data_IF_389101923024
#
_entry.id   IF_389101923024
#
_cell.length_a   1.000
_cell.length_b   1.000
_cell.length_c   1.000
_cell.angle_alpha   90.00
_cell.angle_beta   90.00
_cell.angle_gamma   90.00
#
_symmetry.space_group_name_H-M   'P 1'
#
loop_
_entity.id
_entity.type
_entity.pdbx_description
1 polymer ?
#
# COMPACT_ATOMS: atom_id res chain seq x y z
N UNK A 1 19.14 16.58 14.31
CA UNK A 1 18.47 15.69 15.50
C UNK A 1 17.48 15.99 15.36
N UNK A 2 16.48 16.94 15.53
CA UNK A 2 15.40 17.01 15.75
C UNK A 2 14.06 16.27 15.07
N UNK A 3 14.60 15.64 13.32
CA UNK A 3 14.40 14.60 12.89
C UNK A 3 14.12 13.14 13.24
N UNK A 4 14.99 12.98 14.29
CA UNK A 4 15.25 11.71 14.49
C UNK A 4 14.72 11.94 15.79
N UNK A 5 14.02 12.96 16.42
CA UNK A 5 13.58 13.00 17.59
C UNK A 5 11.93 12.91 17.53
N UNK A 6 11.42 13.69 16.16
CA UNK A 6 9.72 13.85 16.05
C UNK A 6 9.63 12.03 15.12
N UNK A 7 11.06 11.35 14.76
CA UNK A 7 10.21 10.22 14.17
C UNK A 7 10.44 8.90 15.27
N UNK A 8 11.10 9.09 16.56
CA UNK A 8 10.45 8.11 17.77
C UNK A 8 9.62 9.02 18.68
N UNK A 9 9.48 10.15 18.37
CA UNK A 9 7.62 10.64 19.55
C UNK A 9 6.65 9.96 18.35
N UNK A 10 6.85 10.19 17.13
CA UNK A 10 5.79 9.55 16.55
C UNK A 10 5.36 7.67 16.60
N UNK A 11 6.58 6.97 17.06
CA UNK A 11 6.95 5.40 17.36
C UNK A 11 5.85 5.20 18.63
N UNK A 12 4.99 6.27 19.21
CA UNK A 12 4.38 5.66 20.52
C UNK A 12 2.56 5.99 19.97
N UNK A 13 2.15 4.99 19.79
CA UNK A 13 1.17 4.53 20.19
C UNK A 13 -0.38 5.08 19.21
N UNK A 14 -0.15 5.57 17.82
CA UNK A 14 -1.28 5.90 17.03
C UNK A 14 -2.08 5.09 17.07
N UNK A 15 -3.14 5.08 17.87
CA UNK A 15 -4.25 4.21 17.05
C UNK A 15 -4.61 3.34 16.02
N UNK A 16 -5.64 2.02 16.34
CA UNK A 16 -5.66 1.58 14.98
C UNK A 16 -5.85 2.67 13.36
N UNK A 17 -6.91 3.54 13.92
CA UNK A 17 -7.13 4.95 12.62
C UNK A 17 -5.77 5.55 12.39
N UNK A 18 -5.22 5.89 13.45
CA UNK A 18 -3.57 6.17 12.66
C UNK A 18 -2.75 5.36 11.73
N UNK A 19 -2.76 4.14 12.36
CA UNK A 19 -2.44 3.57 11.29
C UNK A 19 -2.15 3.31 9.95
N UNK A 20 -4.11 3.27 9.92
CA UNK A 20 -4.60 3.19 9.04
C UNK A 20 -4.58 4.34 8.02
N UNK A 21 -4.69 5.27 8.54
CA UNK A 21 -4.55 6.56 7.84
C UNK A 21 -2.98 6.44 7.15
N UNK A 22 -2.27 6.45 7.90
CA UNK A 22 -0.79 6.31 7.19
C UNK A 22 -0.51 5.23 6.37
N UNK A 23 -0.85 4.04 6.40
CA UNK A 23 -1.29 3.14 5.18
C UNK A 23 -1.69 3.75 4.34
N UNK A 24 -3.16 4.19 4.27
CA UNK A 24 -3.97 4.79 3.24
C UNK A 24 -3.15 5.83 2.44
N UNK A 25 -2.30 6.83 3.16
CA UNK A 25 -2.09 7.85 2.50
C UNK A 25 -0.26 7.30 1.40
N UNK A 26 0.47 6.44 2.61
CA UNK A 26 1.86 5.65 1.81
C UNK A 26 1.11 4.97 0.67
N UNK A 27 -0.04 3.83 0.43
CA UNK A 27 -0.63 3.56 -0.34
C UNK A 27 -1.53 4.42 -1.68
N UNK A 28 -1.55 5.46 -1.42
CA UNK A 28 -2.34 6.24 -2.68
C UNK A 28 -1.19 7.04 -3.12
N UNK A 29 -0.03 6.64 -2.90
CA UNK A 29 1.22 7.77 -3.07
C UNK A 29 1.00 9.97 -3.06
N UNK A 30 0.11 10.15 -2.22
CA UNK A 30 -0.14 11.30 -1.47
C UNK A 30 1.03 11.56 -0.46
N UNK A 31 1.83 10.99 0.01
CA UNK A 31 3.17 11.59 0.83
C UNK A 31 3.97 12.71 0.15
N UNK A 32 3.51 13.42 -0.70
CA UNK A 32 3.92 14.65 -1.30
C UNK A 32 2.77 15.48 -1.14
N UNK A 33 2.11 15.40 -0.68
CA UNK A 33 0.69 16.39 0.14
C UNK A 33 0.32 16.14 1.13
N UNK A 34 0.71 15.00 1.88
CA UNK A 34 0.01 14.68 3.13
C UNK A 34 1.44 14.06 4.17
N UNK A 35 2.38 15.18 4.64
CA UNK A 35 3.68 14.89 4.59
C UNK A 35 3.26 13.52 6.15
N UNK A 36 2.36 13.56 7.26
CA UNK A 36 1.84 12.98 8.15
C UNK A 36 0.64 12.58 8.35
N UNK A 37 -0.07 11.75 8.80
CA UNK A 37 -1.88 11.48 9.09
C UNK A 37 -2.30 12.70 9.48
N UNK A 38 -1.43 13.40 10.55
CA UNK A 38 -2.07 14.89 11.19
C UNK A 38 -2.40 15.81 10.57
N UNK A 39 -1.76 16.16 9.28
CA UNK A 39 -1.87 16.85 8.52
C UNK A 39 -3.11 16.51 7.77
N UNK A 40 -3.46 15.79 7.80
CA UNK A 40 -4.76 15.04 6.94
C UNK A 40 -5.83 15.04 7.95
N UNK A 41 -5.86 15.04 8.74
CA UNK A 41 -6.91 15.20 10.00
C UNK A 41 -7.03 16.55 10.21
N UNK A 42 -6.06 17.50 10.15
CA UNK A 42 -6.14 19.10 10.33
C UNK A 42 -6.70 19.61 9.23
N UNK A 43 -6.83 18.88 7.61
CA UNK A 43 -7.34 19.37 6.15
C UNK A 43 -8.38 19.43 6.77
N UNK A 44 -9.12 17.59 6.85
CA UNK A 44 -10.50 17.76 7.45
C UNK A 44 -11.28 18.54 8.19
N UNK A 45 -11.17 18.81 9.28
CA UNK A 45 -11.09 19.69 10.45
C UNK A 45 -10.92 21.11 10.21
N UNK A 46 -10.52 21.35 9.04
CA UNK A 46 -9.98 22.76 8.35
C UNK A 46 -11.33 23.23 7.57
N UNK A 47 -11.33 22.22 6.79
CA UNK A 47 -13.06 21.99 5.64
C UNK A 47 -14.31 22.08 5.99
N UNK A 48 -14.76 21.10 7.21
CA UNK A 48 -15.49 20.96 8.45
C UNK A 48 -15.74 21.95 9.02
N UNK A 49 -14.96 23.11 9.72
CA UNK A 49 -14.85 24.01 10.00
C UNK A 49 -15.75 25.36 8.91
N UNK A 50 -14.60 25.51 8.16
CA UNK A 50 -14.81 26.06 6.72
C UNK A 50 -16.65 26.25 6.36
N UNK A 51 -16.82 24.94 5.96
CA UNK A 51 -17.76 24.76 5.48
C UNK A 51 -19.03 25.31 6.60
N UNK A 52 -18.86 24.40 7.83
CA UNK A 52 -19.72 24.70 8.76
C UNK A 52 -20.57 26.12 9.16
N UNK A 53 -19.49 26.79 9.04
CA UNK A 53 -19.33 28.07 9.69
C UNK A 53 -20.41 29.41 7.87
N UNK A 54 -20.08 28.90 6.65
CA UNK A 54 -20.55 29.31 5.79
C UNK A 54 -21.63 28.75 5.35
N UNK A 55 -22.47 27.53 5.19
CA UNK A 55 -23.70 27.02 5.47
C UNK A 55 -24.47 27.75 6.38
N UNK A 56 -23.84 27.95 7.47
CA UNK A 56 -24.63 28.48 8.64
C UNK A 56 -25.47 30.40 8.36
N UNK A 57 -24.83 30.99 7.47
CA UNK A 57 -25.02 31.90 6.76
C UNK A 57 -26.68 31.62 6.00
N UNK A 58 -26.90 30.66 5.54
CA UNK A 58 -27.99 30.23 4.34
C UNK A 58 -29.05 28.83 5.01
N UNK A 59 -28.52 27.79 5.90
CA UNK A 59 -29.05 26.58 6.42
C UNK A 59 -29.28 27.12 7.70
N UNK A 60 -30.39 26.07 8.26
CA UNK A 60 -30.41 25.94 9.58
C UNK A 60 -29.22 24.99 10.41
N UNK A 61 -29.34 24.70 11.56
CA UNK A 61 -28.25 24.26 11.86
C UNK A 61 -27.95 22.87 12.00
N UNK A 62 -28.88 21.94 11.33
CA UNK A 62 -29.35 20.74 11.13
C UNK A 62 -28.74 20.36 9.81
N UNK A 63 -29.15 21.02 9.01
CA UNK A 63 -28.53 21.02 7.28
C UNK A 63 -27.42 21.26 7.20
N UNK A 64 -27.13 22.37 7.96
CA UNK A 64 -25.45 23.05 7.82
C UNK A 64 -24.57 21.95 8.18
N UNK A 65 -24.85 20.98 9.37
CA UNK A 65 -23.90 20.30 9.88
C UNK A 65 -23.93 18.83 8.89
N UNK A 66 -25.35 18.44 8.70
CA UNK A 66 -24.77 17.54 7.52
C UNK A 66 -24.14 17.40 6.47
N UNK A 67 -24.38 18.92 5.55
CA UNK A 67 -23.51 18.85 4.56
C UNK A 67 -22.52 18.73 5.15
N UNK A 68 -21.36 19.88 5.70
CA UNK A 68 -20.02 20.06 6.58
C UNK A 68 -19.24 19.06 6.84
N UNK A 69 -20.74 18.03 7.17
CA UNK A 69 -19.69 16.70 7.45
C UNK A 69 -19.65 15.93 5.88
N UNK A 70 -20.84 15.69 5.07
CA UNK A 70 -20.51 15.14 3.94
C UNK A 70 -19.19 15.80 3.06
N UNK A 71 -18.97 17.12 2.91
CA UNK A 71 -18.23 17.85 2.68
C UNK A 71 -16.38 17.05 3.29
N UNK A 72 -16.12 17.49 4.53
CA UNK A 72 -14.96 16.73 5.44
C UNK A 72 -14.65 15.24 5.02
N UNK A 73 -15.86 14.51 4.79
CA UNK A 73 -15.68 13.21 4.11
C UNK A 73 -14.72 12.83 2.48
N UNK A 74 -14.86 14.15 1.70
CA UNK A 74 -14.02 14.35 0.19
C UNK A 74 -12.97 14.05 0.06
N UNK A 75 -11.92 14.15 1.50
CA UNK A 75 -10.33 13.93 0.96
C UNK A 75 -10.49 12.35 1.17
N UNK A 76 -11.11 11.73 2.27
CA UNK A 76 -11.15 9.98 2.59
C UNK A 76 -11.63 9.61 1.69
N UNK A 77 -12.52 9.74 0.52
CA UNK A 77 -13.04 9.40 -0.54
C UNK A 77 -12.08 9.35 -1.45
N UNK A 78 -11.08 10.51 -1.84
CA UNK A 78 -10.16 10.44 -2.80
C UNK A 78 -9.55 9.80 -2.76
N UNK A 79 -8.66 9.46 -1.37
CA UNK A 79 -7.73 8.39 -1.33
C UNK A 79 -8.38 7.04 -1.29
N UNK A 80 -9.10 6.78 -1.37
CA UNK A 80 -10.28 5.49 -1.30
C UNK A 80 -9.89 5.47 -2.97
N UNK A 81 -10.82 5.97 -3.47
CA UNK A 81 -10.82 6.01 -4.77
C UNK A 81 -9.71 5.29 -5.73
N UNK A 82 -8.16 6.45 -5.28
CA UNK A 82 -6.79 6.76 -5.32
C UNK A 82 -6.49 5.13 -4.83
N UNK A 83 -6.58 4.98 -4.29
CA UNK A 83 -6.13 2.75 -3.99
C UNK A 83 -6.56 2.31 -4.17
N UNK A 84 -8.00 2.29 -4.65
CA UNK A 84 -8.79 0.92 -5.55
C UNK A 84 -8.53 1.38 -7.07
N UNK A 85 -8.32 2.36 -7.74
CA UNK A 85 -7.41 2.60 -8.98
C UNK A 85 -5.86 1.68 -9.21
N UNK A 86 -5.35 1.78 -8.18
CA UNK A 86 -4.07 1.34 -7.80
C UNK A 86 -4.20 -0.20 -7.65
N UNK A 87 -5.36 -0.88 -6.82
CA UNK A 87 -5.41 -2.05 -6.72
C UNK A 87 -5.86 -2.72 -8.35
N UNK A 88 -6.74 -2.09 -8.87
CA UNK A 88 -7.19 -2.39 -10.22
C UNK A 88 -6.07 -2.66 -11.07
N UNK A 89 -5.26 -1.84 -11.74
CA UNK A 89 -3.75 -2.19 -12.18
C UNK A 89 -2.90 -3.05 -11.63
N UNK A 90 -2.67 -3.06 -10.14
CA UNK A 90 -1.58 -4.42 -9.61
C UNK A 90 -2.43 -6.06 -9.69
N UNK A 91 -4.00 -5.48 -9.98
CA UNK A 91 -3.92 -7.19 -9.78
C UNK A 91 -4.61 -7.57 -11.63
N UNK A 92 -4.14 -6.22 -12.58
CA UNK A 92 -4.33 -6.91 -13.90
C UNK A 92 -2.78 -6.74 -14.44
N UNK A 93 -1.91 -6.77 -13.46
CA UNK A 93 -0.33 -6.36 -13.80
C UNK A 93 -0.04 -7.91 -12.92
N UNK A 94 -0.51 -8.75 -12.13
CA UNK A 94 0.41 -9.52 -10.97
C UNK A 94 0.89 -10.67 -11.99
N UNK A 95 0.14 -11.30 -12.73
CA UNK A 95 1.13 -12.09 -13.14
C UNK A 95 2.27 -12.24 -13.63
N UNK A 96 2.32 -10.88 -14.44
CA UNK A 96 3.92 -10.33 -14.77
C UNK A 96 4.67 -10.12 -14.13
N UNK A 97 4.57 -8.85 -12.75
CA UNK A 97 4.96 -9.15 -11.30
C UNK A 97 5.42 -10.75 -10.76
N UNK A 98 4.62 -11.38 -10.74
CA UNK A 98 4.92 -13.14 -9.78
C UNK A 98 5.97 -13.59 -10.60
N UNK A 99 5.69 -13.99 -11.95
CA UNK A 99 6.76 -14.51 -13.05
C UNK A 99 8.32 -14.18 -13.28
N UNK A 100 7.99 -12.58 -12.80
CA UNK A 100 9.36 -11.67 -12.77
C UNK A 100 10.27 -12.12 -12.05
N UNK A 101 9.77 -11.51 -10.65
CA UNK A 101 9.84 -11.98 -9.10
C UNK A 101 10.46 -14.05 -8.86
N UNK A 102 9.71 -14.36 -9.74
CA UNK A 102 10.62 -15.67 -9.74
C UNK A 102 11.27 -15.84 -10.38
N UNK A 103 11.33 -15.47 -11.42
CA UNK A 103 12.52 -15.57 -12.48
C UNK A 103 14.04 -15.16 -11.80
N UNK A 104 13.87 -13.97 -11.15
CA UNK A 104 14.73 -13.34 -10.40
C UNK A 104 15.12 -13.82 -9.27
N UNK A 105 14.62 -14.46 -8.60
CA UNK A 105 14.38 -15.54 -6.95
C UNK A 105 15.69 -16.42 -7.33
N UNK A 106 15.31 -16.96 -8.81
CA UNK A 106 16.00 -18.45 -9.42
C UNK A 106 17.41 -17.41 -9.55
N UNK A 107 17.16 -16.23 -10.29
CA UNK A 107 18.79 -15.82 -10.81
C UNK A 107 19.89 -15.66 -9.50
N UNK A 108 19.11 -14.62 -9.04
CA UNK A 108 20.03 -14.22 -7.54
C UNK A 108 19.95 -15.84 -6.31
N UNK A 109 20.24 -16.96 -6.55
CA UNK A 109 20.39 -18.20 -5.52
C UNK A 109 19.68 -18.17 -4.68
N UNK A 110 18.22 -17.82 -4.48
CA UNK A 110 16.98 -17.80 -3.95
C UNK A 110 17.53 -16.69 -3.00
N UNK A 111 17.96 -15.32 -3.31
CA UNK A 111 17.94 -14.63 -2.29
C UNK A 111 16.48 -14.02 -2.50
N UNK A 112 15.92 -14.11 -1.54
CA UNK A 112 14.41 -12.70 -1.65
C UNK A 112 14.84 -11.32 -1.52
N UNK A 113 15.82 -10.79 -1.00
CA UNK A 113 15.76 -9.36 -1.05
C UNK A 113 16.31 -8.49 -2.43
N UNK A 114 17.32 -9.71 -2.78
CA UNK A 114 18.03 -9.09 -4.39
C UNK A 114 17.20 -9.71 -5.55
N UNK A 115 16.22 -11.19 -4.93
CA UNK A 115 15.43 -11.00 -6.31
C UNK A 115 14.03 -10.17 -6.41
N UNK A 116 13.80 -9.22 -5.22
CA UNK A 116 12.82 -8.05 -5.09
C UNK A 116 13.24 -6.89 -5.51
N UNK A 117 14.70 -6.22 -5.17
CA UNK A 117 15.29 -5.36 -5.96
C UNK A 117 15.91 -5.71 -7.43
N UNK A 118 15.83 -6.81 -7.94
CA UNK A 118 15.95 -7.15 -9.64
C UNK A 118 14.60 -6.80 -10.51
N UNK A 119 13.59 -7.04 -9.59
CA UNK A 119 12.65 -7.15 -9.99
C UNK A 119 12.07 -6.00 -9.80
N UNK A 120 12.08 -4.72 -9.14
CA UNK A 120 11.94 -3.74 -9.33
C UNK A 120 12.75 -2.95 -10.24
N UNK A 121 13.65 -3.07 -10.45
CA UNK A 121 14.42 -2.64 -11.44
C UNK A 121 13.97 -2.74 -12.84
N UNK A 122 13.56 -3.85 -13.07
CA UNK A 122 13.65 -5.04 -14.08
C UNK A 122 12.07 -5.01 -14.64
N UNK A 123 11.01 -5.01 -13.86
CA UNK A 123 9.93 -5.30 -14.39
C UNK A 123 8.96 -4.02 -14.99
N UNK A 124 8.85 -4.38 -16.47
CA UNK A 124 8.04 -4.04 -17.28
C UNK A 124 6.18 -4.33 -16.44
N UNK A 125 6.37 -3.17 -16.13
CA UNK A 125 4.88 -2.79 -15.46
C UNK A 125 4.55 -1.60 -15.13
N UNK A 126 3.00 -0.88 -14.91
CA UNK A 126 2.96 0.52 -14.72
C UNK A 126 4.05 1.10 -13.49
N UNK A 127 4.37 2.63 -14.04
CA UNK A 127 4.85 2.96 -12.48
C UNK A 127 4.15 3.06 -11.39
N UNK A 128 2.81 2.46 -11.12
CA UNK A 128 2.27 2.39 -9.86
C UNK A 128 2.87 0.99 -9.24
N UNK A 129 2.63 -0.35 -9.95
CA UNK A 129 3.88 -1.34 -9.68
C UNK A 129 5.21 -1.20 -9.02
N UNK A 130 5.91 -0.70 -10.29
CA UNK A 130 7.37 -0.36 -9.85
C UNK A 130 7.39 0.13 -8.83
N UNK A 131 6.78 1.12 -8.53
CA UNK A 131 6.84 1.85 -6.80
C UNK A 131 6.38 1.23 -5.98
N UNK A 132 6.01 0.73 -5.85
CA UNK A 132 5.85 -0.57 -4.91
C UNK A 132 6.41 -1.47 -4.60
N UNK A 133 7.17 -2.15 -5.54
CA UNK A 133 8.06 -3.18 -5.72
C UNK A 133 9.40 -1.92 -4.86
N UNK A 134 9.74 -1.33 -5.26
CA UNK A 134 10.93 -0.05 -5.04
C UNK A 134 11.11 0.53 -3.44
N UNK A 135 9.27 0.61 -3.15
CA UNK A 135 9.22 0.62 -2.07
C UNK A 135 10.08 -0.16 -0.64
N UNK A 136 9.23 -1.53 -1.12
CA UNK A 136 9.19 -2.83 -0.82
C UNK A 136 10.88 -3.29 -0.80
N UNK A 137 11.40 -3.52 -1.55
CA UNK A 137 12.96 -3.40 -1.67
C UNK A 137 13.69 -2.58 -0.71
N UNK A 138 13.10 -1.26 -0.90
CA UNK A 138 13.86 -0.19 0.15
C UNK A 138 13.80 -0.44 1.69
N UNK A 139 12.48 -0.69 1.92
CA UNK A 139 11.76 -1.12 3.47
C UNK A 139 12.13 -2.49 4.14
N UNK A 140 12.80 -3.80 3.03
CA UNK A 140 13.19 -4.77 3.56
C UNK A 140 14.93 -5.00 3.27
N UNK A 141 15.77 -3.58 2.56
CA UNK A 141 17.00 -3.82 2.94
C UNK A 141 17.38 -2.61 4.23
N UNK A 142 16.59 -2.01 4.54
CA UNK A 142 16.61 -1.48 5.67
C UNK A 142 16.17 -1.79 6.94
N UNK A 143 15.50 -3.05 7.04
CA UNK A 143 14.79 -3.74 7.89
C UNK A 143 16.00 -4.48 8.43
N UNK A 144 16.00 -4.67 9.76
CA UNK A 144 17.35 -5.44 10.74
C UNK A 144 16.17 -6.37 11.71
N UNK A 145 14.96 -5.63 12.22
CA UNK A 145 14.28 -6.89 12.86
C UNK A 145 12.90 -7.51 11.82
N UNK A 146 12.36 -8.87 12.78
CA UNK A 146 11.38 -9.56 12.23
C UNK A 146 10.10 -8.63 11.92
N UNK A 147 9.93 -7.56 13.20
CA UNK A 147 8.69 -6.79 12.94
C UNK A 147 8.99 -5.45 11.58
N UNK A 148 10.54 -4.97 11.49
CA UNK A 148 10.31 -4.17 10.09
C UNK A 148 9.95 -4.75 8.94
N UNK A 149 10.60 -5.96 8.59
CA UNK A 149 10.14 -7.00 7.58
C UNK A 149 8.67 -7.18 7.63
N UNK A 150 8.13 -7.64 8.78
CA UNK A 150 6.55 -7.95 8.73
C UNK A 150 5.94 -6.24 8.12
N UNK A 151 6.32 -5.15 8.98
CA UNK A 151 5.72 -4.20 8.55
C UNK A 151 5.96 -3.52 6.81
N UNK A 152 7.30 -3.74 6.32
CA UNK A 152 7.70 -3.55 4.90
C UNK A 152 6.38 -4.86 3.77
N UNK A 153 6.29 -5.76 4.28
CA UNK A 153 5.79 -6.80 3.42
C UNK A 153 4.10 -6.57 3.86
N UNK A 154 3.58 -5.90 5.11
CA UNK A 154 2.11 -5.25 4.92
C UNK A 154 1.88 -4.51 4.78
N UNK A 155 2.83 -3.18 4.15
CA UNK A 155 2.62 -2.34 3.21
C UNK A 155 2.30 -2.59 1.99
N UNK A 156 3.33 -3.31 1.36
CA UNK A 156 3.08 -4.03 0.09
C UNK A 156 1.55 -4.64 -0.12
N UNK A 157 1.05 -5.67 1.29
CA UNK A 157 0.27 -6.49 1.04
C UNK A 157 -0.96 -5.43 1.05
N UNK A 158 -0.78 -4.59 1.47
CA UNK A 158 -2.15 -3.48 1.77
C UNK A 158 -2.25 -2.40 0.35
N UNK A 159 -1.15 -2.52 -0.15
CA UNK A 159 -0.62 -1.58 -1.71
C UNK A 159 -1.73 -2.11 -2.46
N UNK A 160 -1.65 -3.60 -2.63
CA UNK A 160 -2.61 -4.31 -3.66
C UNK A 160 -3.88 -4.74 -3.16
N UNK A 161 -3.98 -5.56 -1.76
CA UNK A 161 -5.18 -5.52 -0.77
C UNK A 161 -6.14 -7.12 -2.10
N UNK A 162 -5.35 -7.85 -2.33
CA UNK A 162 -5.99 -9.34 -2.94
C UNK A 162 -5.61 -10.19 -2.38
N UNK A 163 -6.25 -11.26 -2.79
CA UNK A 163 -5.76 -12.73 -1.96
C UNK A 163 -4.00 -12.94 -2.80
N UNK A 164 -4.08 -13.31 -4.21
CA UNK A 164 -2.37 -13.21 -4.36
C UNK A 164 -1.61 -12.18 -3.79
N UNK A 165 -1.56 -11.14 -3.42
CA UNK A 165 -0.77 -10.21 -3.11
C UNK A 165 -0.41 -11.02 -0.96
N UNK A 166 -1.38 -11.30 -0.57
CA UNK A 166 -1.63 -12.06 0.80
C UNK A 166 -0.66 -13.27 0.67
N UNK A 167 -1.24 -13.99 -0.10
CA UNK A 167 0.19 -15.51 -0.15
C UNK A 167 1.47 -15.10 -0.92
N UNK A 168 1.91 -13.86 -2.01
CA UNK A 168 3.02 -13.50 -2.03
C UNK A 168 3.26 -12.38 -0.73
N UNK A 169 2.57 -11.66 -0.19
CA UNK A 169 3.64 -11.27 1.05
C UNK A 169 3.82 -12.28 2.29
N UNK A 170 3.02 -13.12 2.04
CA UNK A 170 3.51 -14.55 3.23
C UNK A 170 5.19 -15.52 2.97
N UNK A 171 5.06 -15.24 1.54
CA UNK A 171 6.23 -16.08 0.69
C UNK A 171 7.65 -15.06 1.20
N UNK A 172 7.55 -14.05 0.90
CA UNK A 172 8.21 -12.76 0.69
C UNK A 172 8.57 -13.02 2.23
N UNK A 173 7.73 -12.90 3.52
CA UNK A 173 7.93 -12.80 4.50
C UNK A 173 8.97 -14.45 4.88
N UNK A 174 8.41 -15.03 5.20
CA UNK A 174 8.97 -16.52 5.23
C UNK A 174 10.61 -16.44 4.81
N UNK A 175 10.85 -16.15 3.52
CA UNK A 175 11.72 -16.08 2.71
C UNK A 175 13.38 -15.26 3.25
N UNK A 176 12.49 -13.99 3.49
CA UNK A 176 13.57 -13.43 4.17
C UNK A 176 14.08 -13.26 5.37
N UNK A 177 12.68 -14.12 6.54
CA UNK A 177 12.98 -13.76 7.86
C UNK A 177 13.93 -14.98 8.32
N UNK A 178 13.23 -16.29 7.71
CA UNK A 178 13.56 -17.78 7.57
C UNK A 178 14.50 -18.02 6.91
N UNK A 179 14.56 -17.88 5.69
CA UNK A 179 15.88 -17.92 4.44
C UNK A 179 14.87 -19.86 3.61
N UNK A 180 13.68 -20.04 3.76
CA UNK A 180 13.37 -20.63 3.46
C UNK A 180 13.08 -20.96 2.10
N UNK A 181 13.29 -21.47 1.22
CA UNK A 181 12.91 -21.78 -0.27
C UNK A 181 11.85 -21.75 -0.92
N UNK A 182 10.93 -20.54 -1.77
CA UNK A 182 9.86 -20.48 -1.91
C UNK A 182 9.50 -20.68 -3.28
N UNK A 183 10.30 -21.20 -3.64
CA UNK A 183 10.29 -21.31 -5.84
C UNK A 183 9.14 -21.79 -6.05
N UNK A 184 8.94 -23.30 -5.49
CA UNK A 184 7.78 -23.85 -6.04
C UNK A 184 6.41 -23.23 -5.39
N UNK A 185 6.26 -22.59 -4.37
CA UNK A 185 5.30 -21.69 -3.85
C UNK A 185 4.27 -20.10 -4.37
N UNK A 186 6.14 -19.80 -5.12
CA UNK A 186 5.96 -18.65 -6.26
C UNK A 186 5.06 -19.04 -7.77
N UNK A 187 6.01 -20.21 -8.08
CA UNK A 187 5.40 -20.82 -9.56
C UNK A 187 3.76 -21.27 -9.40
N UNK A 188 3.52 -21.67 -8.32
CA UNK A 188 2.45 -22.19 -8.39
C UNK A 188 1.56 -21.06 -8.26
N UNK A 189 1.84 -19.99 -7.25
CA UNK A 189 1.14 -18.96 -7.53
C UNK A 189 0.73 -18.23 -8.71
N UNK A 190 1.96 -18.22 -9.32
CA UNK A 190 1.85 -17.64 -10.74
C UNK A 190 0.96 -18.45 -11.55
N UNK A 191 0.43 -19.79 -11.88
CA UNK A 191 0.12 -20.49 -12.15
C UNK A 191 -1.53 -20.28 -12.16
N UNK A 192 -1.58 -19.99 -10.68
CA UNK A 192 -2.96 -20.09 -9.93
C UNK A 192 -3.74 -18.33 -10.85
N UNK A 193 -2.64 -17.49 -10.69
CA UNK A 193 -3.21 -15.84 -10.82
C UNK A 193 -3.58 -16.21 -12.29
N UNK A 194 -2.51 -16.77 -12.93
CA UNK A 194 -3.31 -16.83 -14.79
C UNK A 194 -4.57 -17.86 -14.67
N UNK A 195 -3.88 -18.89 -14.63
CA UNK A 195 -5.90 -19.57 -14.74
C UNK A 195 -6.98 -18.59 -14.36
N UNK A 196 -6.88 -18.40 -13.37
CA UNK A 196 -8.00 -17.06 -12.58
C UNK A 196 -7.98 -16.02 -13.31
N UNK A 197 -7.06 -15.54 -14.67
CA UNK A 197 -7.61 -14.32 -15.14
C UNK A 197 -8.04 -15.06 -16.53
N UNK A 198 -7.68 -16.40 -16.99
CA UNK A 198 -8.48 -17.01 -18.03
C UNK A 198 -10.06 -16.98 -17.83
N UNK A 199 -10.52 -17.86 -16.71
CA UNK A 199 -11.73 -18.20 -16.43
C UNK A 199 -12.61 -16.46 -16.37
N UNK A 200 -11.94 -15.27 -16.02
CA UNK A 200 -12.76 -14.64 -16.18
C UNK A 200 -12.99 -13.82 -17.56
N UNK A 201 -11.90 -13.89 -18.44
CA UNK A 201 -11.54 -13.37 -19.78
C UNK A 201 -13.07 -14.41 -20.63
N UNK A 202 -12.72 -15.87 -20.41
CA UNK A 202 -13.93 -17.03 -21.21
C UNK A 202 -15.07 -16.27 -20.59
N UNK A 203 -15.41 -16.01 -19.36
CA UNK A 203 -17.47 -15.31 -18.66
C UNK A 203 -17.35 -13.99 -19.50
N UNK A 204 -16.83 -13.61 -20.16
CA UNK A 204 -17.32 -12.43 -20.90
C UNK A 204 -17.52 -12.03 -22.21
#
# INVERSE_FOLDING_TARGET
DLRLVSKQINKREGGKVYKHLMRLISASDMEHIFISPEHFIYLCVFIFSFMFIGLMIFLDFRDALILATGFAAIPYAVLTFKLSGKRAKGSREAVVLVQELTNNYKINSCNMREAIEATAISIEASATVKRVMINLAKNLNNASSSKEIGEAVENFRYAFGTAWADILSANIFIAVYRGVRVENSLRDLGKSIANSKKIVEHSR
#
